data_IF_548460843200
#
_entry.id   IF_548460843200
#
_cell.length_a   1.000
_cell.length_b   1.000
_cell.length_c   1.000
_cell.angle_alpha   90.00
_cell.angle_beta   90.00
_cell.angle_gamma   90.00
#
_symmetry.space_group_name_H-M   'P 1'
#
loop_
_entity.id
_entity.type
_entity.pdbx_description
1 polymer ?
#
# COMPACT_ATOMS: atom_id res chain seq x y z
N UNK A 1 46.33 9.61 -10.62
CA UNK A 1 46.10 8.54 -10.16
C UNK A 1 44.27 8.59 -10.75
N UNK A 2 44.33 7.40 -11.37
CA UNK A 2 42.80 7.81 -12.20
C UNK A 2 41.50 7.56 -11.32
N UNK A 3 40.97 8.76 -10.58
CA UNK A 3 39.60 8.14 -9.77
C UNK A 3 38.61 7.38 -10.26
N UNK A 4 38.14 6.40 -9.69
CA UNK A 4 36.97 5.67 -10.09
C UNK A 4 35.48 5.68 -10.03
N UNK A 5 35.62 5.86 -11.14
CA UNK A 5 34.12 6.89 -11.12
C UNK A 5 32.75 5.82 -11.02
N UNK A 6 32.49 5.46 -9.77
CA UNK A 6 31.21 5.22 -9.01
C UNK A 6 30.19 5.29 -10.17
N UNK A 7 29.59 4.73 -10.70
CA UNK A 7 28.10 4.79 -11.43
C UNK A 7 26.85 4.49 -10.44
N UNK A 8 26.11 5.42 -10.52
CA UNK A 8 24.98 5.62 -9.54
C UNK A 8 23.75 5.11 -10.06
N UNK A 9 23.26 4.35 -9.62
CA UNK A 9 22.05 4.11 -9.88
C UNK A 9 20.36 4.41 -9.21
N UNK A 10 19.57 4.79 -9.68
CA UNK A 10 18.40 5.68 -9.78
C UNK A 10 17.64 4.79 -9.24
N UNK A 11 16.93 4.41 -8.13
CA UNK A 11 15.87 4.02 -7.98
C UNK A 11 14.36 4.31 -8.73
N UNK A 12 14.36 5.45 -8.75
CA UNK A 12 12.93 5.90 -9.77
C UNK A 12 12.62 5.61 -11.49
N UNK A 13 14.04 5.48 -11.56
CA UNK A 13 14.28 5.37 -13.18
C UNK A 13 14.78 3.76 -13.52
N UNK A 14 15.03 3.16 -12.78
CA UNK A 14 16.46 1.77 -12.52
C UNK A 14 17.27 2.00 -13.79
N UNK A 15 18.05 3.02 -13.77
CA UNK A 15 18.95 3.29 -14.86
C UNK A 15 20.50 3.78 -14.23
N UNK A 16 21.33 3.12 -14.89
CA UNK A 16 22.70 3.77 -13.93
C UNK A 16 23.14 4.70 -14.63
N UNK A 17 23.13 5.84 -13.72
CA UNK A 17 23.94 6.96 -14.39
C UNK A 17 25.46 7.14 -14.04
N UNK A 18 26.10 7.90 -14.57
CA UNK A 18 27.74 7.94 -14.53
C UNK A 18 27.92 8.84 -13.19
N UNK A 19 28.56 8.88 -12.26
CA UNK A 19 28.94 8.41 -10.80
C UNK A 19 29.08 9.92 -10.66
N UNK A 20 29.61 11.11 -11.63
CA UNK A 20 29.10 12.58 -11.53
C UNK A 20 28.57 13.23 -10.87
N UNK A 21 28.95 13.56 -9.41
CA UNK A 21 27.74 14.67 -9.43
C UNK A 21 26.53 16.21 -10.14
N UNK A 22 27.54 16.15 -11.19
CA UNK A 22 26.48 17.07 -11.89
C UNK A 22 25.92 16.03 -13.36
N UNK A 23 26.38 14.97 -13.80
CA UNK A 23 25.46 13.97 -14.44
C UNK A 23 24.11 13.42 -13.36
N UNK A 24 24.42 13.20 -12.29
CA UNK A 24 23.20 12.91 -11.01
C UNK A 24 22.45 13.56 -11.22
N UNK A 25 22.77 15.26 -10.97
CA UNK A 25 21.58 16.36 -10.74
C UNK A 25 21.02 16.09 -12.19
N UNK A 26 21.80 16.33 -12.84
CA UNK A 26 20.94 16.55 -14.90
C UNK A 26 20.00 15.40 -14.81
N UNK A 27 20.10 14.44 -14.34
CA UNK A 27 19.61 12.95 -14.19
C UNK A 27 18.11 13.07 -13.66
N UNK A 28 18.34 14.04 -12.32
CA UNK A 28 17.17 14.08 -11.51
C UNK A 28 16.23 15.29 -12.01
N UNK A 29 16.98 16.30 -12.31
CA UNK A 29 16.25 17.57 -13.02
C UNK A 29 15.41 17.30 -14.43
N UNK A 30 15.75 16.08 -15.19
CA UNK A 30 15.01 15.53 -16.25
C UNK A 30 13.35 15.37 -16.01
N UNK A 31 12.60 15.86 -16.90
CA UNK A 31 11.19 15.41 -16.74
C UNK A 31 11.06 14.43 -16.62
N UNK A 32 11.17 13.20 -17.26
CA UNK A 32 11.12 12.33 -17.22
C UNK A 32 11.08 11.19 -15.24
N UNK A 33 12.56 12.16 -14.98
CA UNK A 33 12.33 11.63 -13.70
C UNK A 33 11.73 12.05 -12.53
N UNK A 34 11.47 13.15 -12.57
CA UNK A 34 10.21 14.11 -11.85
C UNK A 34 8.70 13.22 -12.27
N UNK A 35 8.45 12.64 -13.28
CA UNK A 35 7.10 12.42 -13.42
C UNK A 35 6.85 10.99 -13.06
N UNK A 36 7.94 10.41 -13.09
CA UNK A 36 7.87 9.00 -12.81
C UNK A 36 7.98 8.95 -11.54
N UNK A 37 9.00 9.93 -10.44
CA UNK A 37 8.95 10.27 -9.16
C UNK A 37 7.51 10.45 -8.16
N UNK A 38 7.05 11.31 -9.03
CA UNK A 38 5.55 12.01 -8.89
C UNK A 38 4.40 10.61 -8.63
N UNK A 39 4.68 9.69 -10.07
CA UNK A 39 3.61 8.68 -10.43
C UNK A 39 3.83 7.41 -9.52
N UNK A 40 5.16 7.41 -9.01
CA UNK A 40 5.56 6.27 -7.48
C UNK A 40 5.02 6.86 -6.31
N UNK A 41 5.06 8.51 -6.14
CA UNK A 41 4.38 8.58 -4.55
C UNK A 41 2.82 8.37 -4.59
N UNK A 42 2.56 9.06 -5.88
CA UNK A 42 0.76 8.72 -6.15
C UNK A 42 0.62 7.29 -6.26
N UNK A 43 1.37 6.34 -5.83
CA UNK A 43 0.82 5.02 -6.31
C UNK A 43 1.14 4.51 -4.74
N UNK A 44 2.12 5.31 -3.99
CA UNK A 44 2.60 4.72 -2.60
C UNK A 44 1.26 5.21 -1.75
N UNK A 45 0.98 6.32 -2.32
CA UNK A 45 0.09 7.14 -1.20
C UNK A 45 -1.26 6.26 -1.05
N UNK A 46 -2.13 6.14 -2.65
CA UNK A 46 -3.21 5.21 -3.32
C UNK A 46 -3.12 3.40 -2.18
N UNK A 47 -1.75 3.28 -2.39
CA UNK A 47 -1.22 1.63 -1.64
C UNK A 47 -1.58 1.65 0.09
N UNK A 48 -1.22 2.93 0.40
CA UNK A 48 -1.28 2.64 1.75
C UNK A 48 -3.07 3.55 2.25
N UNK A 49 -3.45 3.59 1.60
CA UNK A 49 -5.07 4.65 1.67
C UNK A 49 -5.82 2.77 1.51
N UNK A 50 -5.69 2.08 0.97
CA UNK A 50 -6.12 0.63 0.27
C UNK A 50 -5.58 -0.30 1.58
N UNK A 51 -4.59 -0.17 2.17
CA UNK A 51 -4.09 -1.14 3.31
C UNK A 51 -4.52 -0.83 4.38
N UNK A 52 -4.94 0.42 4.92
CA UNK A 52 -5.66 1.22 5.99
C UNK A 52 -6.62 0.71 5.76
N UNK A 53 -7.87 0.99 4.81
CA UNK A 53 -9.22 0.26 4.01
C UNK A 53 -9.59 -1.13 4.73
N UNK A 54 -8.71 -1.84 4.43
CA UNK A 54 -8.44 -3.59 4.43
C UNK A 54 -8.38 -3.55 5.87
N UNK A 55 -7.09 -2.86 6.77
CA UNK A 55 -7.18 -3.24 7.91
C UNK A 55 -8.08 -2.78 8.80
N UNK A 56 -8.72 -1.47 8.43
CA UNK A 56 -9.83 -1.42 9.34
C UNK A 56 -10.76 -2.53 8.82
N UNK A 57 -11.31 -3.19 7.88
CA UNK A 57 -12.35 -4.24 7.74
C UNK A 57 -12.21 -5.82 8.31
N UNK A 58 -10.59 -5.56 8.42
CA UNK A 58 -9.69 -7.11 9.04
C UNK A 58 -10.22 -7.01 10.64
N UNK A 59 -10.35 -5.70 11.35
CA UNK A 59 -10.52 -5.58 12.53
C UNK A 59 -11.94 -5.38 12.67
N UNK A 60 -12.68 -4.86 12.17
CA UNK A 60 -14.65 -4.78 12.37
C UNK A 60 -14.46 -6.55 12.58
N UNK A 61 -14.16 -7.66 11.70
CA UNK A 61 -14.55 -8.57 11.31
C UNK A 61 -14.14 -9.28 12.50
N UNK A 62 -13.13 -9.00 13.30
CA UNK A 62 -12.32 -9.97 14.34
C UNK A 62 -13.16 -9.07 15.80
N UNK A 63 -13.32 -7.96 15.88
CA UNK A 63 -14.56 -7.25 16.96
C UNK A 63 -15.89 -8.22 16.55
N UNK A 64 -16.19 -8.65 15.52
CA UNK A 64 -17.66 -9.19 15.62
C UNK A 64 -17.69 -10.84 15.83
N UNK A 65 -16.47 -11.31 15.50
CA UNK A 65 -16.13 -12.65 16.19
C UNK A 65 -15.85 -12.62 17.56
N UNK A 66 -15.45 -11.41 18.19
CA UNK A 66 -14.94 -11.59 19.71
C UNK A 66 -16.48 -11.46 20.03
N UNK A 67 -17.38 -10.53 19.65
CA UNK A 67 -18.75 -10.24 20.45
C UNK A 67 -19.38 -11.64 20.23
N UNK A 68 -19.41 -11.87 18.97
CA UNK A 68 -19.91 -13.11 19.19
C UNK A 68 -19.55 -14.23 20.15
N UNK A 69 -18.41 -14.80 20.51
CA UNK A 69 -17.82 -15.90 20.86
C UNK A 69 -18.23 -15.24 22.50
N UNK A 70 -18.04 -13.83 23.05
CA UNK A 70 -18.60 -13.40 24.84
C UNK A 70 -20.18 -13.76 24.43
N UNK A 71 -21.12 -13.58 23.48
CA UNK A 71 -22.51 -13.19 23.51
C UNK A 71 -22.93 -14.64 23.74
N UNK A 72 -21.72 -15.45 22.91
CA UNK A 72 -22.23 -17.50 23.08
C UNK A 72 -21.91 -17.63 24.78
N UNK A 73 -20.33 -17.38 25.02
CA UNK A 73 -20.04 -18.02 26.38
C UNK A 73 -20.77 -17.33 27.76
N UNK A 74 -21.25 -15.83 27.15
CA UNK A 74 -22.42 -15.37 28.17
C UNK A 74 -23.84 -16.69 28.13
N UNK A 75 -24.20 -16.63 27.21
CA UNK A 75 -25.48 -17.58 26.92
C UNK A 75 -24.98 -18.69 27.85
N UNK A 76 -24.15 -19.69 27.62
CA UNK A 76 -23.22 -20.88 27.97
C UNK A 76 -23.22 -20.72 29.97
N UNK A 77 -22.78 -19.66 30.04
CA UNK A 77 -22.64 -19.80 31.56
C UNK A 77 -23.83 -18.99 32.15
N UNK A 78 -24.76 -18.29 31.75
CA UNK A 78 -26.37 -18.28 31.81
C UNK A 78 -27.04 -19.59 32.10
N UNK A 79 -26.83 -20.45 31.36
CA UNK A 79 -27.68 -21.67 30.97
C UNK A 79 -26.94 -23.03 31.87
N UNK A 80 -25.57 -23.00 32.44
CA UNK A 80 -25.31 -24.05 33.22
C UNK A 80 -25.69 -23.88 34.58
N UNK A 81 -26.56 -23.59 35.12
CA UNK A 81 -27.26 -23.64 36.12
C UNK A 81 -28.37 -24.27 36.57
N UNK A 82 -28.54 -25.22 35.61
CA UNK A 82 -29.79 -26.55 35.28
C UNK A 82 -29.71 -27.80 34.40
N UNK A 83 -29.02 -27.98 33.38
CA UNK A 83 -28.75 -28.91 32.39
C UNK A 83 -27.81 -29.32 31.73
N UNK A 84 -27.05 -28.69 31.86
CA UNK A 84 -25.19 -29.27 30.67
C UNK A 84 -24.30 -29.66 31.84
N UNK A 85 -24.56 -30.46 32.42
CA UNK A 85 -23.85 -31.69 32.76
C UNK A 85 -23.70 -32.53 31.86
N UNK A 86 -24.60 -32.77 31.34
CA UNK A 86 -25.06 -34.18 30.39
C UNK A 86 -24.87 -33.56 28.84
N UNK A 87 -24.75 -33.09 28.39
CA UNK A 87 -23.86 -32.73 26.97
C UNK A 87 -22.65 -32.94 26.81
N UNK A 88 -21.84 -34.58 27.28
CA UNK A 88 -20.88 -34.98 26.52
C UNK A 88 -20.57 -34.25 24.91
N UNK A 89 -19.55 -33.60 24.96
CA UNK A 89 -19.10 -33.33 23.76
C UNK A 89 -18.48 -34.49 22.65
N UNK A 90 -19.82 -34.38 21.75
CA UNK A 90 -19.38 -35.45 21.12
C UNK A 90 -18.84 -35.16 19.85
N UNK A 91 -17.81 -34.95 20.14
CA UNK A 91 -16.58 -35.56 19.04
C UNK A 91 -16.80 -36.54 18.74
N UNK A 92 -17.65 -36.24 17.26
CA UNK A 92 -17.86 -38.12 17.23
C UNK A 92 -16.11 -39.37 17.16
N UNK A 93 -17.04 -39.86 17.97
CA UNK A 93 -16.16 -40.84 18.29
C UNK A 93 -15.08 -41.27 17.44
N UNK A 94 -13.34 -40.47 17.37
CA UNK A 94 -12.78 -41.53 16.47
C UNK A 94 -12.86 -43.03 17.36
N UNK A 95 -13.63 -43.41 16.49
CA UNK A 95 -13.71 -45.11 16.90
C UNK A 95 -12.39 -45.68 16.48
N UNK A 96 -12.36 -46.69 17.80
CA UNK A 96 -10.71 -47.55 17.80
C UNK A 96 -9.79 -47.11 16.27
N UNK A 97 -9.21 -47.06 16.66
CA UNK A 97 -8.68 -46.52 15.08
C UNK A 97 -8.71 -47.87 14.43
N UNK A 98 -8.45 -48.16 13.24
CA UNK A 98 -8.88 -49.42 12.48
C UNK A 98 -6.75 -49.22 12.96
N UNK A 99 -6.57 -50.68 12.99
CA UNK A 99 -5.16 -51.31 12.94
C UNK A 99 -4.41 -51.49 11.58
N UNK A 100 -4.64 -50.45 11.10
CA UNK A 100 -4.10 -50.23 9.32
C UNK A 100 -3.13 -48.92 9.61
N UNK A 101 -2.49 -49.58 10.29
CA UNK A 101 -0.79 -48.45 10.59
C UNK A 101 0.04 -49.00 9.77
N UNK A 102 -0.31 -49.86 8.31
CA UNK A 102 0.43 -50.19 7.21
C UNK A 102 0.31 -50.06 5.99
N UNK A 103 -0.52 -48.97 5.61
CA UNK A 103 -0.57 -48.71 4.19
C UNK A 103 -1.19 -47.12 3.91
N UNK A 104 -0.59 -46.26 4.49
CA UNK A 104 -1.17 -44.95 5.06
C UNK A 104 0.69 -43.50 5.06
N UNK A 105 1.54 -44.63 4.49
CA UNK A 105 3.37 -43.92 4.44
C UNK A 105 2.55 -44.18 3.04
N UNK A 106 1.88 -44.11 2.15
CA UNK A 106 2.23 -43.75 1.16
C UNK A 106 2.40 -42.01 1.07
N UNK A 107 3.34 -41.09 0.53
CA UNK A 107 3.20 -39.78 0.18
C UNK A 107 2.32 -39.44 -0.36
N UNK A 108 1.37 -38.79 0.29
CA UNK A 108 0.52 -37.99 -0.60
C UNK A 108 0.97 -37.05 -1.42
N UNK A 109 1.42 -37.75 -2.70
CA UNK A 109 2.00 -37.31 -4.18
C UNK A 109 0.33 -36.55 -4.19
N UNK A 110 0.33 -35.65 -3.61
CA UNK A 110 -0.60 -34.21 -4.29
C UNK A 110 -0.58 -34.48 -6.08
N UNK A 111 -1.65 -34.66 -6.60
CA UNK A 111 -1.62 -34.43 -8.21
C UNK A 111 -0.51 -33.59 -8.43
N UNK A 112 0.26 -33.79 -9.24
CA UNK A 112 1.48 -32.04 -9.88
C UNK A 112 0.34 -31.30 -9.83
N UNK A 113 0.59 -30.29 -9.76
CA UNK A 113 -0.41 -28.55 -10.29
C UNK A 113 -0.48 -28.95 -11.56
N UNK A 114 -2.00 -28.55 -11.84
CA UNK A 114 -1.74 -28.85 -13.40
C UNK A 114 -0.67 -27.72 -14.23
N UNK A 115 -0.03 -28.16 -15.13
CA UNK A 115 0.92 -27.54 -15.37
C UNK A 115 0.59 -26.07 -15.57
N UNK A 116 1.27 -25.14 -15.58
CA UNK A 116 1.17 -23.68 -16.00
C UNK A 116 0.37 -23.13 -17.19
N UNK A 117 -0.78 -23.36 -17.31
CA UNK A 117 -1.29 -23.30 -18.39
C UNK A 117 -0.72 -21.61 -19.47
N UNK A 118 0.04 -22.47 -20.48
CA UNK A 118 1.12 -21.53 -21.03
C UNK A 118 0.31 -20.76 -21.75
N UNK A 119 0.01 -19.60 -20.84
CA UNK A 119 -0.91 -18.30 -21.34
C UNK A 119 -0.71 -18.27 -23.35
N UNK A 120 -1.04 -18.93 -24.04
CA UNK A 120 -0.89 -18.72 -25.13
C UNK A 120 -0.53 -17.23 -25.06
N UNK A 121 1.03 -17.11 -25.61
CA UNK A 121 1.30 -15.81 -26.24
C UNK A 121 0.48 -14.55 -26.78
N UNK A 122 0.45 -13.35 -26.24
CA UNK A 122 -1.03 -12.76 -26.56
C UNK A 122 -0.91 -12.63 -28.32
N UNK A 123 -1.96 -12.70 -28.79
CA UNK A 123 -1.96 -12.71 -30.22
C UNK A 123 -1.32 -11.58 -31.24
N UNK A 124 -0.18 -11.67 -31.90
CA UNK A 124 0.61 -10.62 -32.02
C UNK A 124 -0.29 -9.36 -32.52
N UNK A 125 0.16 -8.16 -32.25
CA UNK A 125 -0.82 -7.10 -32.48
C UNK A 125 -1.13 -7.15 -33.88
N UNK A 126 -2.63 -7.28 -34.15
CA UNK A 126 -2.99 -7.15 -35.54
C UNK A 126 -3.08 -6.12 -36.30
N UNK A 127 -2.13 -6.26 -37.11
CA UNK A 127 -1.19 -5.27 -37.75
C UNK A 127 -1.96 -4.33 -38.69
N UNK A 128 -3.03 -3.11 -37.31
CA UNK A 128 -3.68 -1.92 -37.93
C UNK A 128 -3.22 -1.27 -39.03
N UNK A 129 -3.49 -1.70 -39.93
CA UNK A 129 -2.41 -0.69 -41.29
C UNK A 129 -3.13 0.72 -40.90
N UNK A 130 -1.69 1.31 -40.64
CA UNK A 130 -1.52 2.58 -39.95
C UNK A 130 -2.49 3.44 -41.17
N UNK A 131 -3.60 4.20 -40.66
CA UNK A 131 -4.74 4.72 -41.38
C UNK A 131 -3.23 6.23 -41.57
N UNK A 132 -2.95 6.19 -43.03
CA UNK A 132 -2.24 7.06 -43.67
C UNK A 132 -3.05 8.39 -43.01
N UNK A 133 -2.29 9.35 -42.27
CA UNK A 133 -2.05 10.54 -41.98
C UNK A 133 -2.85 11.68 -42.85
N UNK A 134 -3.91 11.94 -42.69
CA UNK A 134 -4.36 12.74 -44.15
C UNK A 134 -3.56 14.57 -44.72
N UNK A 135 -3.16 14.23 -45.80
CA UNK A 135 -2.20 15.21 -46.32
C UNK A 135 -2.55 17.05 -45.49
N UNK A 136 -1.19 17.15 -44.99
CA UNK A 136 -1.64 18.35 -44.09
C UNK A 136 -2.12 19.61 -45.32
N UNK A 137 -3.10 20.13 -44.80
CA UNK A 137 -4.33 21.20 -45.72
C UNK A 137 -3.35 22.02 -46.03
N UNK A 138 -3.34 22.51 -46.90
CA UNK A 138 -3.03 23.59 -47.51
C UNK A 138 -3.17 24.91 -47.47
N UNK A 139 -2.48 26.03 -47.14
CA UNK A 139 -3.59 26.95 -46.46
C UNK A 139 -4.29 27.65 -47.75
N UNK A 140 -5.49 27.02 -48.07
CA UNK A 140 -6.36 27.85 -49.13
C UNK A 140 -6.75 29.58 -48.50
N UNK A 141 -6.18 30.60 -49.87
CA UNK A 141 -6.48 31.80 -49.02
C UNK A 141 -8.17 31.52 -49.74
N UNK A 142 -9.07 32.42 -48.57
CA UNK A 142 -10.38 32.27 -48.71
C UNK A 142 -10.28 33.72 -49.05
N UNK A 143 -11.82 34.05 -49.89
CA UNK A 143 -11.77 35.38 -50.58
C UNK A 143 -12.74 36.24 -49.25
N UNK A 144 -12.38 37.38 -48.90
CA UNK A 144 -13.18 37.86 -48.32
C UNK A 144 -14.63 38.13 -48.73
N UNK A 145 -15.77 37.11 -47.89
CA UNK A 145 -17.13 37.76 -48.37
C UNK A 145 -17.30 38.43 -46.99
N UNK A 146 -18.27 39.17 -47.12
CA UNK A 146 -19.00 40.17 -46.53
C UNK A 146 -19.47 39.51 -45.32
N UNK A 147 -19.33 39.89 -43.97
CA UNK A 147 -20.22 39.78 -42.93
C UNK A 147 -21.75 40.63 -42.44
N UNK A 148 -22.51 39.60 -42.49
CA UNK A 148 -24.14 40.46 -42.47
C UNK A 148 -23.74 40.55 -41.03
N UNK A 149 -24.56 42.28 -40.47
CA UNK A 149 -24.88 43.07 -39.59
C UNK A 149 -25.61 42.41 -38.64
N UNK A 150 -24.87 41.70 -37.57
CA UNK A 150 -25.53 40.24 -36.58
C UNK A 150 -26.08 41.66 -35.70
N UNK A 151 -27.47 41.70 -35.62
CA UNK A 151 -28.26 41.94 -34.40
C UNK A 151 -27.62 41.54 -33.41
N UNK A 152 -27.22 42.99 -32.39
CA UNK A 152 -26.85 42.80 -31.02
C UNK A 152 -27.95 42.49 -30.17
N UNK A 153 -27.62 41.06 -29.66
CA UNK A 153 -28.60 40.91 -28.63
C UNK A 153 -28.03 40.89 -26.96
N UNK A 154 -28.79 41.75 -26.54
CA UNK A 154 -28.97 42.54 -25.25
C UNK A 154 -27.93 41.59 -24.46
N UNK A 155 -26.74 41.73 -23.97
CA UNK A 155 -25.73 41.56 -23.26
C UNK A 155 -26.24 41.45 -21.58
N UNK A 156 -26.23 39.53 -21.66
CA UNK A 156 -26.84 38.87 -19.99
C UNK A 156 -25.94 39.64 -19.39
N UNK A 157 -26.26 40.31 -18.15
CA UNK A 157 -25.51 40.96 -17.39
C UNK A 157 -25.23 40.19 -16.36
N UNK A 158 -23.84 39.83 -16.64
CA UNK A 158 -22.97 38.74 -16.13
C UNK A 158 -23.02 39.61 -14.40
N UNK A 159 -24.24 38.58 -13.25
CA UNK A 159 -23.82 38.39 -12.04
C UNK A 159 -22.74 39.04 -11.30
N UNK A 160 -22.26 39.85 -10.92
CA UNK A 160 -21.47 40.51 -10.20
C UNK A 160 -20.56 38.92 -9.10
N UNK A 161 -19.44 38.67 -9.04
CA UNK A 161 -18.77 37.57 -8.61
C UNK A 161 -19.29 37.84 -6.98
N UNK A 162 -19.64 36.41 -6.58
CA UNK A 162 -20.19 36.54 -5.29
C UNK A 162 -19.23 36.56 -4.39
N UNK A 163 -19.50 37.54 -3.25
CA UNK A 163 -18.49 37.63 -2.24
C UNK A 163 -18.22 36.51 -1.24
N UNK A 164 -17.65 35.97 -1.11
CA UNK A 164 -17.20 34.95 -0.44
C UNK A 164 -18.16 35.66 0.29
N UNK A 165 -19.12 34.88 2.10
CA UNK A 165 -19.46 35.43 3.23
C UNK A 165 -18.34 35.04 3.81
N UNK A 166 -18.10 36.40 5.16
CA UNK A 166 -17.26 36.06 6.28
C UNK A 166 -16.91 34.87 6.64
N UNK A 167 -15.75 34.36 5.84
CA UNK A 167 -15.14 32.99 6.78
C UNK A 167 -15.39 33.13 8.63
N UNK A 168 -16.59 32.68 9.53
CA UNK A 168 -16.53 32.15 10.30
C UNK A 168 -15.08 31.70 10.92
N UNK A 169 -14.57 32.04 11.96
CA UNK A 169 -13.45 31.75 12.36
C UNK A 169 -13.52 30.39 13.08
N UNK A 170 -13.10 29.30 12.92
CA UNK A 170 -13.53 27.56 13.00
C UNK A 170 -13.05 28.22 14.68
N UNK A 171 -14.51 27.05 15.43
CA UNK A 171 -14.22 27.17 16.88
C UNK A 171 -12.73 26.62 17.34
N UNK A 172 -12.17 27.41 17.98
CA UNK A 172 -10.82 27.64 18.62
C UNK A 172 -10.91 26.37 19.31
N UNK A 173 -10.77 25.02 19.07
CA UNK A 173 -10.36 23.62 19.90
C UNK A 173 -9.32 23.70 20.99
N UNK A 174 -10.15 23.87 22.00
CA UNK A 174 -9.02 23.66 22.92
C UNK A 174 -7.67 22.82 23.04
N UNK A 175 -6.73 23.07 22.91
CA UNK A 175 -5.29 21.67 22.44
C UNK A 175 -5.98 20.53 23.52
N UNK A 176 -6.40 19.17 23.11
CA UNK A 176 -5.83 18.33 23.93
C UNK A 176 -4.87 18.40 25.17
N UNK A 177 -5.91 18.32 26.55
CA UNK A 177 -5.30 18.25 27.83
C UNK A 177 -4.43 17.14 27.62
N UNK A 178 -3.03 17.68 27.33
CA UNK A 178 -1.74 16.26 27.44
C UNK A 178 -1.91 15.62 29.02
N UNK A 179 -2.77 14.78 29.19
CA UNK A 179 -2.51 13.99 30.85
C UNK A 179 -1.32 13.49 30.48
N UNK A 180 -0.11 13.40 31.61
CA UNK A 180 0.72 13.32 31.28
C UNK A 180 0.72 11.64 31.38
N UNK A 181 1.10 10.75 31.19
CA UNK A 181 1.42 9.55 31.38
C UNK A 181 1.59 8.98 32.53
N UNK A 182 0.81 7.93 33.36
CA UNK A 182 1.26 7.51 34.61
C UNK A 182 2.55 6.97 34.59
N UNK A 183 3.50 8.06 35.55
CA UNK A 183 5.19 7.71 35.58
C UNK A 183 4.69 5.92 36.07
N UNK A 184 5.57 5.50 35.25
CA UNK A 184 6.29 3.76 35.38
C UNK A 184 6.65 3.61 36.61
N UNK A 185 6.27 2.73 36.81
CA UNK A 185 7.27 1.99 38.34
C UNK A 185 8.58 2.31 38.06
N UNK A 186 9.22 2.43 39.18
CA UNK A 186 10.51 2.50 38.83
C UNK A 186 11.37 1.05 38.48
N UNK A 187 11.93 0.80 37.69
CA UNK A 187 12.29 -0.61 37.38
C UNK A 187 13.36 -1.05 38.12
N UNK A 188 12.32 -1.99 38.93
CA UNK A 188 12.88 -3.22 39.90
C UNK A 188 14.38 -3.71 39.53
N UNK A 189 15.31 -4.09 39.32
CA UNK A 189 16.46 -4.68 38.86
C UNK A 189 16.54 -5.93 39.62
N UNK A 190 15.42 -6.59 38.61
CA UNK A 190 15.56 -8.09 38.95
C UNK A 190 17.04 -8.72 37.97
N UNK A 191 18.05 -9.65 38.38
CA UNK A 191 19.01 -10.24 37.65
C UNK A 191 18.48 -11.38 36.89
N UNK A 192 17.61 -11.50 35.81
CA UNK A 192 17.13 -12.14 35.19
C UNK A 192 16.90 -11.76 33.57
N UNK A 193 17.86 -12.55 32.67
CA UNK A 193 17.37 -12.73 31.28
C UNK A 193 16.38 -12.10 30.48
N UNK A 194 16.34 -10.92 29.81
CA UNK A 194 15.82 -10.37 29.04
C UNK A 194 15.77 -10.96 27.50
N UNK A 195 15.14 -11.72 26.89
CA UNK A 195 15.07 -12.46 25.81
C UNK A 195 14.29 -11.02 24.49
N UNK A 196 15.16 -10.43 24.19
CA UNK A 196 14.75 -9.67 23.25
C UNK A 196 14.42 -10.33 21.73
N UNK A 197 13.28 -10.29 21.38
CA UNK A 197 13.20 -10.77 20.04
C UNK A 197 13.49 -9.62 19.39
N UNK A 198 14.34 -9.83 18.33
CA UNK A 198 14.76 -9.49 17.52
C UNK A 198 15.83 -8.29 17.30
N UNK A 199 16.84 -8.21 17.77
CA UNK A 199 18.37 -7.52 17.47
C UNK A 199 19.51 -8.56 18.00
N UNK A 200 20.29 -9.13 17.63
CA UNK A 200 21.52 -9.81 17.96
C UNK A 200 22.85 -8.80 17.91
N UNK A 201 22.81 -7.83 18.97
CA UNK A 201 24.15 -6.97 19.16
C UNK A 201 25.41 -7.78 19.70
N UNK A 202 25.75 -8.16 19.15
CA UNK A 202 27.82 -8.63 19.75
C UNK A 202 28.44 -7.54 19.95
N UNK A 203 28.21 -6.93 21.17
CA UNK A 203 29.13 -6.54 22.22
C UNK A 203 30.95 -7.35 21.66
N UNK A 204 31.77 -6.79 21.14
CA UNK A 204 33.20 -7.21 20.93
C UNK A 204 33.64 -5.93 20.74
N UNK A 205 34.50 -5.36 20.97
CA UNK A 205 35.59 -4.75 20.73
C UNK A 205 35.71 -3.76 19.90
N UNK A 206 35.51 -2.10 19.99
CA UNK A 206 35.90 -1.40 19.15
C UNK A 206 37.22 -1.55 19.05
N UNK A 207 37.28 -1.75 17.56
CA UNK A 207 38.69 -1.73 16.64
C UNK A 207 38.49 -0.43 16.12
N UNK A 208 39.01 0.77 16.66
CA UNK A 208 39.25 2.57 15.79
C UNK A 208 40.65 1.89 14.87
N UNK A 209 39.98 1.50 13.14
CA UNK A 209 41.40 1.71 12.64
C UNK A 209 41.08 2.85 12.23
N UNK A 210 41.74 3.73 12.59
CA UNK A 210 42.61 4.84 11.85
C UNK A 210 42.92 4.28 10.32
N UNK A 211 42.19 4.80 9.48
CA UNK A 211 42.57 4.43 7.90
C UNK A 211 43.63 5.98 7.75
N UNK A 212 44.94 5.86 7.93
CA UNK A 212 45.85 7.03 7.36
C UNK A 212 46.33 6.94 6.62
N UNK A 213 45.71 7.41 5.28
CA UNK A 213 46.54 8.15 4.08
C UNK A 213 46.23 7.55 3.01
#
# INVERSE_FOLDING_TARGET
MAQSQDKHHCTYCNLWVQGDRVSIRNHEATQRHKDRTQAQFKIRTRDREIAERQEANMQRELDQVERNARARFARDMAGKTRTQAETSIDLPAVGPLPRQVAQLAAPSTMPPPPPPRMVAPPPPPRNTPMRLAPPAHQPMQQPYLAVPLHTVAPMARVPPPRVPPPQVPPPVVPPPVVVPPPRAPAPEQSPGFYVVRGTVYLEGQFHEVRISQ
#
